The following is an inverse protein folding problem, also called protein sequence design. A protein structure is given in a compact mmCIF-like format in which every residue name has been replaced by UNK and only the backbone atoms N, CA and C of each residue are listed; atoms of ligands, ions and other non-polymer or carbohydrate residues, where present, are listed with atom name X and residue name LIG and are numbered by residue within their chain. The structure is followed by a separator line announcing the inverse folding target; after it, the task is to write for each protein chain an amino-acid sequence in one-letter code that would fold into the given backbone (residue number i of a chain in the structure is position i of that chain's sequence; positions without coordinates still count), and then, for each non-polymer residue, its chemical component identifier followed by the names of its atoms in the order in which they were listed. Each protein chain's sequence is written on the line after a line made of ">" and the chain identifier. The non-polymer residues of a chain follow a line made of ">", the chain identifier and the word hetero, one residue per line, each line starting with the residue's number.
data_IF_002411122256
#
_entry.id   IF_002411122256
#
_cell.length_a   1.000
_cell.length_b   1.000
_cell.length_c   1.000
_cell.angle_alpha   90.00
_cell.angle_beta   90.00
_cell.angle_gamma   90.00
#
_symmetry.space_group_name_H-M   'P 1'
#
loop_
_entity.id
_entity.type
_entity.pdbx_description
1 polymer ?
#
# COMPACT_ATOMS: atom_id res chain seq x y z
N UNK A 1 -3.00 -10.34 16.40
CA UNK A 1 -3.50 -9.20 16.25
C UNK A 1 -3.09 -7.87 15.38
N UNK A 2 -1.63 -7.49 15.87
CA UNK A 2 -1.07 -6.26 15.20
C UNK A 2 -1.23 -6.30 13.62
N UNK A 3 -1.28 -7.11 13.03
CA UNK A 3 -0.89 -7.83 11.20
C UNK A 3 -3.03 -7.00 11.18
N UNK A 4 -3.87 -8.03 11.32
CA UNK A 4 -5.24 -7.80 10.60
C UNK A 4 -5.53 -6.57 10.95
N UNK A 5 -5.34 -5.43 12.21
CA UNK A 5 -5.67 -4.12 12.78
C UNK A 5 -5.17 -3.74 11.03
N UNK A 6 -3.32 -3.65 11.13
CA UNK A 6 -3.07 -3.07 9.77
C UNK A 6 -3.84 -3.47 8.30
N UNK A 7 -4.53 -4.56 7.96
CA UNK A 7 -4.84 -4.71 6.74
C UNK A 7 -6.30 -4.17 6.61
N UNK A 8 -6.74 -4.00 7.96
CA UNK A 8 -8.26 -3.59 7.96
C UNK A 8 -7.90 -2.16 7.57
N UNK A 9 -7.16 -1.13 8.20
CA UNK A 9 -6.87 0.25 7.70
C UNK A 9 -5.91 0.30 6.20
N UNK A 10 -5.55 -0.96 6.07
CA UNK A 10 -5.09 -0.50 4.33
C UNK A 10 -6.74 -0.33 3.85
N UNK A 11 -7.49 -1.54 4.12
CA UNK A 11 -9.08 -1.44 3.27
C UNK A 11 -9.02 -0.01 3.13
N UNK A 12 -9.31 0.16 4.50
CA UNK A 12 -10.23 1.71 4.54
C UNK A 12 -9.25 2.70 3.73
N UNK A 13 -7.88 2.61 3.78
CA UNK A 13 -7.40 3.55 2.96
C UNK A 13 -7.20 3.00 1.45
N UNK A 14 -7.12 1.95 0.78
CA UNK A 14 -7.41 1.68 -0.74
C UNK A 14 -9.12 1.96 -1.03
N UNK A 15 -9.91 2.34 -0.19
CA UNK A 15 -10.80 3.15 -0.32
C UNK A 15 -11.23 4.41 -0.86
N UNK A 16 -10.66 5.02 0.15
CA UNK A 16 -10.51 6.27 0.35
C UNK A 16 -9.79 6.81 -0.80
N UNK A 17 -8.51 6.00 -0.88
CA UNK A 17 -7.75 6.48 -2.09
C UNK A 17 -8.11 5.95 -3.67
N UNK A 18 -9.21 5.17 -3.71
CA UNK A 18 -9.99 4.67 -5.12
C UNK A 18 -9.65 5.15 -6.35
N UNK A 19 -9.52 7.04 -6.52
CA UNK A 19 -9.58 7.56 -7.90
C UNK A 19 -7.73 7.15 -7.93
N UNK A 20 -7.47 7.03 -7.22
CA UNK A 20 -5.56 7.04 -7.85
C UNK A 20 -5.76 5.25 -8.07
N UNK A 21 -6.39 4.25 -7.62
CA UNK A 21 -5.89 2.79 -8.06
C UNK A 21 -5.09 2.20 -7.36
N UNK A 22 -5.47 2.31 -6.13
CA UNK A 22 -4.14 1.90 -4.71
C UNK A 22 -3.90 0.66 -4.97
N UNK A 23 -2.82 0.53 -4.82
CA UNK A 23 -2.26 -1.81 -4.33
C UNK A 23 -1.43 -1.31 -3.21
N UNK A 24 -2.07 -2.37 -2.07
CA UNK A 24 -1.50 -2.56 -1.16
C UNK A 24 -0.13 -3.36 -0.96
N UNK A 25 1.25 -2.84 -0.76
CA UNK A 25 2.45 -3.54 -0.91
C UNK A 25 2.91 -4.27 0.13
N UNK A 26 4.50 -4.24 0.43
CA UNK A 26 5.16 -4.85 1.55
C UNK A 26 4.88 -5.31 2.63
N UNK A 27 5.49 -5.18 4.29
CA UNK A 27 5.33 -6.04 5.09
C UNK A 27 3.96 -6.17 5.40
N UNK A 28 2.32 -5.77 5.32
CA UNK A 28 1.56 -5.62 5.52
C UNK A 28 0.72 -6.48 4.73
N UNK A 29 1.02 -6.60 3.29
CA UNK A 29 0.54 -7.28 2.30
C UNK A 29 1.06 -8.58 3.00
N UNK A 30 2.62 -8.70 2.69
CA UNK A 30 3.30 -10.12 2.90
C UNK A 30 2.93 -10.78 4.37
N UNK A 31 2.44 -10.38 5.37
CA UNK A 31 2.07 -10.62 6.47
C UNK A 31 3.31 -10.99 7.72
N UNK A 32 4.20 -10.30 7.09
CA UNK A 32 5.45 -9.93 7.74
C UNK A 32 6.06 -8.52 8.85
N UNK A 33 4.58 -8.03 8.69
CA UNK A 33 4.54 -6.37 9.50
C UNK A 33 4.20 -6.59 11.00
N UNK A 34 5.62 -5.63 11.44
CA UNK A 34 5.90 -5.72 12.79
C UNK A 34 5.12 -4.38 13.82
N UNK A 35 5.68 -4.16 14.66
CA UNK A 35 4.57 -3.44 15.43
C UNK A 35 4.91 -1.97 15.05
N UNK A 36 5.83 -1.44 14.42
CA UNK A 36 5.96 -0.34 13.60
C UNK A 36 5.99 -0.11 12.17
N UNK A 37 5.87 -1.17 11.57
CA UNK A 37 5.98 -1.65 10.20
C UNK A 37 4.68 -0.46 9.89
N UNK A 38 4.94 0.54 8.33
CA UNK A 38 3.97 1.24 7.79
C UNK A 38 3.00 0.78 6.97
N UNK A 39 1.70 1.11 6.74
CA UNK A 39 1.04 0.46 6.04
C UNK A 39 1.58 1.61 4.37
N UNK A 40 2.09 0.88 3.47
CA UNK A 40 2.52 0.87 2.25
C UNK A 40 1.79 0.75 0.99
N UNK A 41 1.28 1.88 0.23
CA UNK A 41 0.61 1.98 -0.65
C UNK A 41 0.97 2.56 -1.54
N UNK A 42 0.86 2.29 -3.26
CA UNK A 42 1.06 2.60 -4.49
C UNK A 42 -0.04 3.02 -4.98
N UNK A 43 -0.18 4.79 -5.76
CA UNK A 43 -1.04 5.16 -5.95
C UNK A 43 -0.86 5.39 -7.74
N UNK A 44 -1.42 6.02 -8.49
CA UNK A 44 -1.50 5.68 -9.99
C UNK A 44 -1.81 7.04 -10.02
N UNK A 45 -0.85 8.00 -10.34
CA UNK A 45 -1.81 9.40 -11.10
C UNK A 45 -0.52 9.88 -12.22
N UNK A 46 -0.91 10.31 -13.36
CA UNK A 46 0.10 10.90 -14.34
C UNK A 46 0.15 12.53 -14.12
N UNK A 47 -1.30 13.04 -13.26
CA UNK A 47 -0.96 14.43 -12.75
C UNK A 47 0.14 14.28 -11.41
N UNK A 48 0.74 15.01 -10.90
CA UNK A 48 2.10 15.07 -10.12
C UNK A 48 1.44 15.82 -8.76
N UNK A 49 0.85 16.14 -8.86
CA UNK A 49 0.14 17.09 -7.52
C UNK A 49 -1.27 16.63 -7.19
N UNK A 50 -1.30 15.80 -7.76
CA UNK A 50 -3.34 15.27 -7.72
C UNK A 50 -3.43 14.60 -6.35
N UNK A 51 -2.34 14.55 -5.66
CA UNK A 51 -2.20 13.49 -4.33
C UNK A 51 -2.35 14.05 -3.58
N UNK A 52 -1.52 15.13 -3.61
CA UNK A 52 -1.61 16.40 -2.45
C UNK A 52 -2.51 16.95 -2.56
N UNK A 53 -3.31 17.38 -3.67
CA UNK A 53 -4.85 18.20 -3.44
C UNK A 53 -5.43 17.07 -2.62
N UNK A 54 -5.41 16.40 -3.04
CA UNK A 54 -6.67 15.57 -2.56
C UNK A 54 -6.33 14.90 -1.38
N UNK A 55 -5.19 14.85 -0.07
CA UNK A 55 -4.66 14.93 0.93
C UNK A 55 -5.03 16.39 1.91
N UNK A 56 -5.01 17.29 1.11
CA UNK A 56 -5.24 18.75 1.24
C UNK A 56 -7.09 19.16 1.56
N UNK A 57 -7.31 18.67 0.51
CA UNK A 57 -8.93 19.04 0.69
C UNK A 57 -9.65 18.35 1.48
N UNK A 58 -9.06 16.77 2.00
CA UNK A 58 -9.20 15.94 3.09
C UNK A 58 -8.71 16.56 4.55
N UNK A 59 -7.97 17.48 4.38
CA UNK A 59 -7.81 17.81 5.91
C UNK A 59 -6.38 16.43 6.26
N UNK A 60 -6.02 16.22 6.08
CA UNK A 60 -4.54 14.99 6.13
C UNK A 60 -3.76 15.90 5.81
N UNK A 61 -2.94 16.05 7.25
CA UNK A 61 -1.20 16.51 7.52
C UNK A 61 -0.44 15.59 6.75
N UNK A 62 0.22 15.36 5.94
CA UNK A 62 1.16 14.88 4.80
C UNK A 62 2.56 15.27 4.80
N UNK A 63 3.62 14.50 4.84
CA UNK A 63 5.16 14.90 4.88
C UNK A 63 5.21 14.18 3.58
N UNK A 64 6.18 15.21 2.77
CA UNK A 64 6.57 15.16 1.32
C UNK A 64 8.32 14.34 1.34
N UNK A 65 8.30 13.47 0.68
CA UNK A 65 9.54 12.47 0.49
C UNK A 65 9.62 12.31 -1.42
N UNK A 66 11.10 11.52 -1.33
CA UNK A 66 10.82 11.16 -2.68
C UNK A 66 11.72 9.45 -2.48
N UNK A 67 11.20 8.74 -3.21
CA UNK A 67 11.75 7.35 -3.34
C UNK A 67 12.20 6.93 -4.62
N UNK A 68 13.57 6.01 -4.80
CA UNK A 68 14.21 5.44 -6.26
C UNK A 68 13.47 4.22 -6.28
N UNK A 69 12.73 3.95 -7.28
CA UNK A 69 12.64 2.49 -7.61
C UNK A 69 12.69 2.09 -8.85
N UNK A 70 12.76 1.30 -9.24
CA UNK A 70 13.32 0.37 -10.47
C UNK A 70 12.08 -0.43 -11.22
N UNK A 71 11.47 0.63 -12.62
CA UNK A 71 10.35 0.42 -12.98
C UNK A 71 10.44 -1.18 -13.52
N UNK A 72 11.93 -1.16 -14.58
CA UNK A 72 12.32 -2.72 -15.88
C UNK A 72 13.28 -2.55 -15.33
N UNK A 73 14.16 -3.09 -16.04
CA UNK A 73 15.71 -3.46 -15.78
C UNK A 73 16.16 -2.39 -16.47
N UNK A 74 15.78 -1.42 -17.26
CA UNK A 74 16.51 -0.44 -17.86
C UNK A 74 15.96 0.86 -17.94
N UNK A 75 15.02 0.98 -17.11
CA UNK A 75 13.97 1.98 -16.28
C UNK A 75 14.48 2.62 -14.53
N UNK A 76 15.00 3.27 -13.88
CA UNK A 76 14.81 3.92 -12.58
C UNK A 76 14.20 4.95 -12.45
N UNK A 77 13.02 5.44 -11.61
CA UNK A 77 12.68 6.88 -11.46
C UNK A 77 12.64 6.99 -9.83
N UNK A 78 12.47 8.20 -9.51
CA UNK A 78 12.28 8.98 -8.31
C UNK A 78 11.16 9.06 -8.52
N UNK A 79 10.15 9.28 -7.24
CA UNK A 79 8.73 9.15 -7.40
C UNK A 79 8.25 9.55 -5.69
N UNK A 80 7.33 10.71 -6.02
CA UNK A 80 6.56 11.30 -4.38
C UNK A 80 6.33 10.24 -3.85
N UNK A 81 6.71 10.49 -2.53
CA UNK A 81 5.97 9.89 -1.35
C UNK A 81 5.41 10.97 -0.38
N UNK A 82 3.98 10.39 -0.09
CA UNK A 82 3.32 11.14 1.17
C UNK A 82 3.62 10.15 2.24
N UNK A 83 3.65 10.58 3.23
CA UNK A 83 3.82 10.22 4.63
C UNK A 83 2.70 11.03 5.36
N UNK A 84 1.93 10.49 5.96
CA UNK A 84 1.21 10.49 7.22
C UNK A 84 0.38 9.08 8.13
N UNK A 85 0.11 10.14 9.39
CA UNK A 85 -0.68 8.93 10.26
C UNK A 85 -1.73 9.84 10.44
N UNK A 86 -2.45 8.29 10.67
CA UNK A 86 -3.90 7.97 11.13
C UNK A 86 -4.42 6.77 12.32
N UNK A 87 -4.85 7.44 13.40
CA UNK A 87 -4.68 6.55 14.27
C UNK A 87 -3.32 6.17 14.73
N UNK A 88 -3.01 5.16 15.37
CA UNK A 88 -1.65 4.91 15.91
C UNK A 88 -0.75 3.95 14.65
N UNK A 89 -0.90 4.35 13.38
CA UNK A 89 -0.96 3.83 11.83
C UNK A 89 -0.34 4.73 10.73
N UNK A 90 1.09 4.42 10.38
CA UNK A 90 1.88 5.39 9.64
C UNK A 90 1.26 5.10 8.34
N UNK A 91 1.04 5.67 7.43
CA UNK A 91 0.59 5.52 5.91
C UNK A 91 2.16 6.18 4.74
N UNK A 92 2.43 4.94 4.27
CA UNK A 92 3.58 4.99 3.10
C UNK A 92 3.22 5.05 1.85
N UNK A 93 2.53 6.76 1.07
CA UNK A 93 1.93 6.57 -0.25
C UNK A 93 2.83 6.85 -1.15
N UNK A 94 3.13 5.97 -2.15
CA UNK A 94 4.54 5.89 -3.22
C UNK A 94 3.70 6.42 -4.65
N UNK A 95 3.74 7.57 -4.93
CA UNK A 95 2.56 7.99 -6.40
C UNK A 95 3.83 7.63 -7.54
N UNK A 96 2.93 6.96 -8.34
CA UNK A 96 3.43 6.40 -9.26
C UNK A 96 2.84 6.88 -10.97
N UNK A 97 3.36 6.81 -11.86
CA UNK A 97 2.40 7.03 -13.14
C UNK A 97 1.49 5.63 -13.66
N UNK A 98 0.65 6.00 -14.41
CA UNK A 98 -0.81 5.18 -14.80
C UNK A 98 0.18 4.00 -15.34
N UNK A 99 1.30 3.85 -15.96
CA UNK A 99 1.76 2.59 -17.10
C UNK A 99 2.15 1.79 -15.98
N UNK A 100 2.56 1.79 -14.42
CA UNK A 100 3.29 1.06 -13.55
C UNK A 100 1.56 0.34 -12.85
N UNK A 101 0.59 0.60 -13.68
CA UNK A 101 -0.55 -0.67 -13.10
C UNK A 101 -0.65 -1.71 -13.93
N UNK A 102 0.07 -1.36 -14.88
CA UNK A 102 0.62 -2.82 -16.25
C UNK A 102 1.30 -3.79 -15.76
N UNK A 103 2.22 -3.13 -15.17
CA UNK A 103 4.01 -3.87 -14.73
C UNK A 103 3.96 -2.84 -13.17
N UNK A 104 4.38 -3.57 -12.62
CA UNK A 104 4.81 -3.41 -10.98
C UNK A 104 6.20 -2.82 -11.18
N UNK A 105 6.95 -2.32 -10.39
CA UNK A 105 7.98 -1.66 -9.87
C UNK A 105 8.80 -3.35 -9.37
N UNK A 106 10.16 -3.50 -9.83
CA UNK A 106 10.76 -4.63 -9.56
C UNK A 106 11.18 -4.28 -7.97
N UNK A 107 11.40 -5.46 -7.41
CA UNK A 107 11.91 -5.80 -6.64
C UNK A 107 13.65 -5.51 -6.40
N UNK A 108 14.54 -4.70 -5.45
CA UNK A 108 15.44 -4.96 -5.46
C UNK A 108 15.91 -5.83 -4.83
N UNK A 109 15.38 -6.87 -4.18
CA UNK A 109 16.00 -8.04 -3.73
C UNK A 109 16.38 -9.33 -4.82
N UNK A 110 15.45 -9.37 -5.31
CA UNK A 110 15.08 -10.54 -6.18
C UNK A 110 14.84 -9.97 -7.76
N UNK A 111 14.57 -8.43 -8.11
CA UNK A 111 14.43 -8.25 -9.50
C UNK A 111 12.93 -8.76 -9.94
N UNK A 112 12.38 -9.46 -9.01
CA UNK A 112 10.74 -9.55 -9.52
C UNK A 112 9.90 -8.53 -9.20
N UNK A 113 8.65 -8.35 -9.87
CA UNK A 113 7.84 -7.52 -9.95
C UNK A 113 7.36 -7.92 -8.45
N UNK A 114 7.05 -6.37 -7.82
CA UNK A 114 7.14 -6.35 -6.88
C UNK A 114 5.67 -7.27 -5.93
N UNK A 115 5.16 -7.55 -5.18
CA UNK A 115 3.89 -7.94 -4.83
C UNK A 115 2.94 -7.01 -4.55
N UNK A 116 1.49 -6.84 -5.02
CA UNK A 116 0.63 -5.92 -4.77
C UNK A 116 -0.74 -6.44 -4.70
N UNK A 117 -1.79 -5.47 -3.83
CA UNK A 117 -2.85 -6.48 -3.57
C UNK A 117 -3.92 -5.27 -4.08
N UNK A 118 -5.07 -5.68 -4.37
CA UNK A 118 -6.41 -4.61 -4.74
C UNK A 118 -7.33 -4.57 -3.71
N UNK A 119 -7.91 -3.58 -2.92
CA UNK A 119 -8.70 -3.37 -1.85
C UNK A 119 -9.69 -5.04 -2.24
N UNK A 120 -10.11 -5.23 -2.75
CA UNK A 120 -10.54 -6.67 -3.33
C UNK A 120 -9.90 -7.91 -2.04
N UNK A 121 -8.68 -8.05 -2.95
CA UNK A 121 -7.52 -9.36 -2.69
C UNK A 121 -7.41 -9.17 -0.95
N UNK A 122 -6.92 -7.44 -0.46
CA UNK A 122 -7.43 -7.51 0.71
C UNK A 122 -8.59 -7.74 1.51
N UNK A 123 -9.44 -7.50 0.91
CA UNK A 123 -10.93 -8.64 1.65
C UNK A 123 -10.50 -9.53 1.59
N UNK A 124 -10.37 -10.64 0.84
CA UNK A 124 -9.62 -12.00 0.92
C UNK A 124 -9.35 -12.42 1.74
N UNK A 125 -7.92 -11.98 2.36
CA UNK A 125 -6.44 -12.24 3.23
C UNK A 125 -7.55 -12.11 4.23
N UNK A 126 -8.18 -10.99 4.41
CA UNK A 126 -9.40 -10.77 5.94
C UNK A 126 -10.04 -11.91 6.16
N UNK A 127 -10.92 -12.23 4.98
CA UNK A 127 -11.52 -13.48 5.19
C UNK A 127 -10.66 -14.85 5.77
N UNK A 128 -10.10 -14.79 5.00
CA UNK A 128 -9.18 -15.97 5.16
C UNK A 128 -8.40 -16.21 6.33
N UNK A 129 -7.70 -15.18 7.06
CA UNK A 129 -7.52 -15.32 8.06
C UNK A 129 -8.32 -15.18 8.95
N UNK A 130 -9.54 -14.90 8.99
CA UNK A 130 -10.70 -15.89 10.20
C UNK A 130 -10.70 -17.13 10.39
N UNK A 131 -10.12 -18.18 9.05
CA UNK A 131 -10.72 -19.16 9.11
C UNK A 131 -9.76 -20.14 9.68
N UNK A 132 -8.49 -19.40 10.11
CA UNK A 132 -7.30 -20.48 10.60
C UNK A 132 -7.24 -19.80 11.63
N UNK A 133 -7.61 -19.44 12.38
CA UNK A 133 -7.99 -18.38 13.43
C UNK A 133 -8.83 -18.87 14.84
N UNK A 134 -9.92 -19.57 13.50
CA UNK A 134 -10.83 -20.48 13.88
C UNK A 134 -10.50 -21.91 14.19
N UNK A 135 -10.35 -22.68 14.46
CA UNK A 135 -10.49 -24.52 14.73
C UNK A 135 -11.13 -24.46 15.73
N UNK A 136 -12.42 -25.39 15.02
CA UNK A 136 -13.21 -25.81 15.58
C UNK A 136 -12.37 -27.32 16.54
N UNK A 137 -12.11 -27.14 17.64
CA UNK A 137 -11.97 -28.24 18.74
C UNK A 137 -13.11 -29.26 18.36
N UNK A 138 -12.88 -30.36 17.54
CA UNK A 138 -13.85 -32.07 17.25
C UNK A 138 -12.93 -32.96 17.46
N UNK A 139 -12.75 -33.40 18.66
CA UNK A 139 -14.07 -34.20 19.36
C UNK A 139 -13.57 -35.68 18.70
#
# INVERSE_FOLDING_TARGET
>A
MRLRQRREAALRALEFLSPFQPRLTGPVLDGTADANAPVQLQLHSDDADAVQRFLEEHRIPAESRTRRLRLDRERNGEFPVWLFSAEDLTFDLTVLPYDALRQAPLSQLDEKPMPRASAAQVRQLLTEGEVSDGSPLLG
#
